data_IF_831334102209
#
_entry.id   IF_831334102209
#
_cell.length_a   1.000
_cell.length_b   1.000
_cell.length_c   1.000
_cell.angle_alpha   90.00
_cell.angle_beta   90.00
_cell.angle_gamma   90.00
#
_symmetry.space_group_name_H-M   'P 1'
#
loop_
_entity.id
_entity.type
_entity.pdbx_description
1 polymer ?
#
# COMPACT_ATOMS: atom_id res chain seq x y z
N UNK A 1 14.49 57.00 24.06
CA UNK A 1 14.13 55.68 24.97
C UNK A 1 13.33 54.90 23.70
N UNK A 2 14.33 54.24 23.14
CA UNK A 2 13.22 53.25 22.56
C UNK A 2 12.97 52.29 22.91
N UNK A 3 11.58 51.72 22.87
CA UNK A 3 11.28 50.63 23.41
C UNK A 3 11.67 49.47 22.11
N UNK A 4 12.31 48.29 22.41
CA UNK A 4 12.39 47.11 21.66
C UNK A 4 11.18 46.33 21.69
N UNK A 5 10.53 46.62 20.46
CA UNK A 5 8.96 45.67 20.56
C UNK A 5 9.63 44.61 19.69
N UNK A 6 10.40 43.06 20.37
CA UNK A 6 11.25 42.06 19.97
C UNK A 6 10.44 41.01 20.57
N UNK A 7 9.52 40.63 20.59
CA UNK A 7 9.36 39.21 21.68
C UNK A 7 8.03 38.33 21.16
N UNK A 8 7.16 39.06 20.16
CA UNK A 8 5.79 38.16 20.27
C UNK A 8 5.43 37.01 18.90
N UNK A 9 6.84 37.38 17.58
CA UNK A 9 6.32 36.92 16.82
C UNK A 9 7.05 35.54 16.63
N UNK A 10 8.29 35.49 17.41
CA UNK A 10 9.19 34.82 16.87
C UNK A 10 8.79 33.59 17.55
N UNK A 11 8.02 33.52 18.91
CA UNK A 11 7.48 32.67 19.33
C UNK A 11 6.43 31.56 18.61
N UNK A 12 5.28 32.03 17.85
CA UNK A 12 4.51 31.68 16.91
C UNK A 12 5.04 30.95 15.59
N UNK A 13 6.32 31.72 15.46
CA UNK A 13 6.54 30.62 13.92
C UNK A 13 7.97 29.81 14.27
N UNK A 14 7.94 29.21 15.70
CA UNK A 14 8.98 28.18 16.16
C UNK A 14 7.74 27.29 16.48
N UNK A 15 6.57 27.53 17.22
CA UNK A 15 5.62 26.51 17.69
C UNK A 15 4.96 25.91 16.02
N UNK A 16 4.68 26.75 15.17
CA UNK A 16 4.42 26.34 13.79
C UNK A 16 5.44 25.27 13.09
N UNK A 17 6.23 25.27 13.33
CA UNK A 17 7.70 24.42 12.48
C UNK A 17 7.91 23.34 13.66
N UNK A 18 7.12 23.28 14.82
CA UNK A 18 7.85 21.93 15.77
C UNK A 18 6.46 20.88 15.39
N UNK A 19 5.23 21.53 15.59
CA UNK A 19 3.82 20.47 15.13
C UNK A 19 4.34 19.85 14.16
N UNK A 20 4.71 20.86 12.71
CA UNK A 20 5.11 19.93 11.80
C UNK A 20 6.45 18.55 11.45
N UNK A 21 7.15 18.42 12.76
CA UNK A 21 7.82 17.32 12.96
C UNK A 21 7.48 16.30 14.41
N UNK A 22 6.10 16.63 14.37
CA UNK A 22 5.75 15.14 15.05
C UNK A 22 5.65 14.33 14.36
N UNK A 23 6.55 12.94 14.59
CA UNK A 23 6.86 11.12 13.98
C UNK A 23 4.96 11.25 13.77
N UNK A 24 4.68 10.37 12.81
CA UNK A 24 3.74 10.20 12.58
C UNK A 24 3.02 9.54 13.49
N UNK A 25 2.06 9.51 13.71
CA UNK A 25 1.01 8.75 14.80
C UNK A 25 1.05 6.99 14.69
N UNK A 26 1.77 6.74 14.59
CA UNK A 26 1.45 5.08 14.44
C UNK A 26 0.38 4.50 15.44
N UNK A 27 0.14 4.77 16.15
CA UNK A 27 -1.23 4.05 17.01
C UNK A 27 -2.27 3.95 16.27
N UNK A 28 -2.90 4.79 15.07
CA UNK A 28 -4.14 5.05 14.40
C UNK A 28 -3.96 3.35 13.42
N UNK A 29 -3.07 3.22 12.30
CA UNK A 29 -3.08 1.75 11.96
C UNK A 29 -2.51 0.88 12.86
N UNK A 30 -1.89 1.05 13.94
CA UNK A 30 -1.83 -0.28 14.89
C UNK A 30 -2.00 -0.47 16.05
N UNK A 31 -3.62 0.00 15.76
CA UNK A 31 -4.63 -0.46 16.48
C UNK A 31 -5.38 -1.70 15.29
N UNK A 32 -5.50 -2.06 14.50
CA UNK A 32 -5.84 -3.01 13.37
C UNK A 32 -5.38 -4.12 13.08
N UNK A 33 -5.75 -5.18 13.39
CA UNK A 33 -5.76 -6.60 14.01
C UNK A 33 -5.00 -6.83 12.28
N UNK A 34 -4.96 -6.14 10.96
CA UNK A 34 -4.77 -6.74 9.89
C UNK A 34 -3.35 -6.18 9.46
N UNK A 35 -2.63 -5.33 10.38
CA UNK A 35 -1.68 -4.64 10.19
C UNK A 35 -0.81 -5.87 10.18
N UNK A 36 0.30 -5.93 9.39
CA UNK A 36 1.49 -6.52 9.95
C UNK A 36 2.38 -6.18 10.64
N UNK A 37 2.34 -6.76 11.73
CA UNK A 37 3.39 -6.64 13.31
C UNK A 37 4.74 -6.67 13.10
N UNK A 38 5.20 -7.37 11.88
CA UNK A 38 6.69 -7.01 11.93
C UNK A 38 6.79 -5.90 10.88
N UNK A 39 6.45 -5.41 10.74
CA UNK A 39 6.63 -3.98 10.37
C UNK A 39 6.48 -2.59 11.22
N UNK A 40 7.61 -1.45 11.00
CA UNK A 40 7.71 -0.27 12.04
C UNK A 40 6.71 0.92 10.64
N UNK A 41 6.15 2.19 11.59
CA UNK A 41 5.66 2.80 10.59
C UNK A 41 4.24 2.84 9.94
N UNK A 42 3.74 1.99 10.07
CA UNK A 42 2.23 1.69 9.82
C UNK A 42 1.62 2.71 10.51
N UNK A 43 1.24 4.03 10.03
CA UNK A 43 0.49 5.12 10.36
C UNK A 43 -0.91 5.74 9.58
N UNK A 44 -1.10 4.57 8.71
CA UNK A 44 -2.10 5.00 7.54
C UNK A 44 -3.10 3.83 7.81
N UNK A 45 -4.54 4.14 8.14
CA UNK A 45 -5.62 3.49 8.20
C UNK A 45 -5.62 2.20 6.60
N UNK A 46 -5.88 1.31 7.24
CA UNK A 46 -6.38 0.48 6.03
C UNK A 46 -7.15 1.36 4.80
N UNK A 47 -8.36 1.69 5.16
CA UNK A 47 -9.74 2.46 4.77
C UNK A 47 -8.84 4.13 3.80
N UNK A 48 -8.02 4.46 4.66
CA UNK A 48 -7.66 6.09 4.18
C UNK A 48 -6.18 5.44 2.88
N UNK A 49 -5.72 4.56 2.99
CA UNK A 49 -4.71 4.11 2.20
C UNK A 49 -5.21 3.36 1.02
N UNK A 50 -6.61 2.23 1.07
CA UNK A 50 -6.94 1.89 -0.09
C UNK A 50 -7.71 3.11 -1.04
N UNK A 51 -8.01 3.94 0.27
CA UNK A 51 -8.98 5.15 -0.91
C UNK A 51 -7.93 6.49 -1.61
N UNK A 52 -7.18 6.31 -0.92
CA UNK A 52 -5.68 7.31 -1.65
C UNK A 52 -5.33 6.42 -3.29
N UNK A 53 -5.09 5.09 -3.40
CA UNK A 53 -4.57 4.28 -4.33
C UNK A 53 -5.40 3.56 -5.02
N UNK A 54 -7.15 4.37 -5.16
CA UNK A 54 -8.46 3.67 -5.87
C UNK A 54 -8.80 2.07 -5.69
N UNK A 55 -8.48 1.91 -4.37
CA UNK A 55 -8.64 0.20 -4.45
C UNK A 55 -9.99 -0.21 -4.07
N UNK A 56 -10.65 -1.40 -4.38
CA UNK A 56 -11.83 -1.96 -3.49
C UNK A 56 -11.99 -2.85 -3.20
N UNK A 57 -11.52 -3.26 -1.83
CA UNK A 57 -11.90 -4.63 -1.20
C UNK A 57 -12.90 -5.27 -1.20
N UNK A 58 -12.36 -6.48 -2.33
CA UNK A 58 -14.27 -7.35 -2.63
C UNK A 58 -14.65 -7.62 -0.86
N UNK A 59 -16.33 -7.49 -0.93
CA UNK A 59 -16.84 -7.99 0.11
C UNK A 59 -16.66 -9.60 0.26
N UNK A 60 -16.00 -9.79 1.54
CA UNK A 60 -15.94 -11.42 1.62
C UNK A 60 -14.55 -11.58 1.67
N UNK A 61 -13.26 -10.60 1.35
CA UNK A 61 -12.18 -10.83 1.74
C UNK A 61 -11.55 -11.12 3.17
N UNK A 62 -10.81 -12.26 3.18
CA UNK A 62 -10.51 -12.78 4.15
C UNK A 62 -8.92 -12.77 4.39
N UNK A 63 -8.17 -13.29 5.32
CA UNK A 63 -6.91 -12.99 5.13
C UNK A 63 -6.07 -11.89 5.10
N UNK A 64 -6.70 -10.99 5.42
CA UNK A 64 -6.27 -9.60 5.24
C UNK A 64 -5.25 -8.92 5.83
N UNK A 65 -3.97 -8.56 5.24
CA UNK A 65 -2.57 -8.58 5.97
C UNK A 65 -2.42 -7.24 5.32
N UNK A 66 -1.91 -5.85 6.09
CA UNK A 66 -1.40 -5.21 5.38
C UNK A 66 -0.35 -4.31 5.71
N UNK A 67 0.35 -3.39 5.45
CA UNK A 67 1.26 -2.13 5.54
C UNK A 67 0.88 -0.64 5.24
N UNK A 68 0.71 0.23 5.35
CA UNK A 68 0.17 1.24 5.09
C UNK A 68 1.03 2.33 5.51
N UNK A 69 1.91 3.30 5.06
CA UNK A 69 2.27 4.66 5.39
C UNK A 69 2.22 5.77 4.99
N UNK A 70 2.05 6.75 5.57
CA UNK A 70 1.92 8.04 5.13
C UNK A 70 2.95 9.06 5.78
N UNK A 71 3.68 10.01 4.90
CA UNK A 71 5.00 10.76 5.55
C UNK A 71 6.24 10.34 4.99
N UNK A 72 6.88 11.89 4.94
CA UNK A 72 8.39 11.43 4.00
C UNK A 72 8.42 13.41 3.99
N UNK A 73 9.32 13.54 3.57
CA UNK A 73 10.18 14.45 2.93
C UNK A 73 8.94 15.30 1.91
N UNK A 74 8.42 14.71 1.39
CA UNK A 74 7.91 14.99 -0.06
C UNK A 74 6.11 14.43 0.24
N UNK A 75 5.94 13.87 1.40
CA UNK A 75 4.07 13.62 1.83
C UNK A 75 4.05 12.08 1.01
N UNK A 76 4.87 11.19 0.76
CA UNK A 76 4.99 10.50 0.06
C UNK A 76 4.04 8.82 0.97
N UNK A 77 3.32 8.18 0.45
CA UNK A 77 2.43 7.35 0.76
C UNK A 77 2.79 5.73 -0.16
N UNK A 78 2.88 4.98 1.03
CA UNK A 78 3.03 3.25 0.48
C UNK A 78 2.23 2.38 0.97
N UNK A 79 1.49 1.20 0.24
CA UNK A 79 0.54 0.38 0.63
C UNK A 79 1.26 -1.12 0.52
N UNK A 80 1.13 -1.95 1.07
CA UNK A 80 1.34 -3.58 0.64
C UNK A 80 0.30 -4.18 1.44
N UNK A 81 -0.53 -4.74 0.97
CA UNK A 81 -2.08 -5.69 0.61
C UNK A 81 -1.82 -7.05 0.09
N UNK A 82 -2.24 -7.60 1.09
CA UNK A 82 -2.51 -9.18 0.88
C UNK A 82 -3.96 -9.53 1.30
N UNK A 83 -4.74 -10.27 0.40
CA UNK A 83 -6.10 -11.17 0.88
C UNK A 83 -6.55 -12.40 0.07
N UNK A 84 -7.03 -13.08 0.45
CA UNK A 84 -7.71 -13.79 -0.14
C UNK A 84 -9.01 -13.83 -0.48
N UNK A 85 -9.36 -14.28 -1.35
CA UNK A 85 -11.20 -14.01 -2.38
C UNK A 85 -11.56 -14.70 -2.62
N UNK A 86 -12.93 -14.83 -3.37
CA UNK A 86 -13.33 -15.92 -4.08
C UNK A 86 -13.03 -15.16 -5.78
N UNK A 87 -13.19 -16.38 -7.05
CA UNK A 87 -13.32 -15.96 -8.07
C UNK A 87 -14.24 -14.76 -8.24
N UNK A 88 -15.13 -15.01 -8.21
CA UNK A 88 -16.34 -13.17 -8.74
C UNK A 88 -15.94 -12.27 -7.50
N UNK A 89 -15.19 -12.22 -6.18
CA UNK A 89 -14.41 -11.63 -5.82
C UNK A 89 -13.30 -10.78 -6.55
N UNK A 90 -12.34 -11.64 -6.80
CA UNK A 90 -11.41 -10.74 -7.37
C UNK A 90 -11.94 -9.92 -8.76
N UNK A 91 -12.80 -10.59 -10.01
CA UNK A 91 -13.32 -9.38 -10.51
C UNK A 91 -13.92 -8.76 -10.20
N UNK A 92 -14.55 -8.39 -9.06
CA UNK A 92 -15.37 -7.29 -8.63
C UNK A 92 -14.25 -6.15 -7.83
N UNK A 93 -13.10 -6.61 -7.40
CA UNK A 93 -11.86 -6.12 -7.10
C UNK A 93 -11.08 -5.04 -8.08
N UNK A 94 -10.65 -6.05 -9.37
CA UNK A 94 -9.92 -5.85 -10.55
C UNK A 94 -11.18 -4.01 -11.00
N UNK A 95 -12.35 -4.92 -11.61
CA UNK A 95 -13.34 -3.77 -12.26
C UNK A 95 -13.73 -2.44 -11.36
N UNK A 96 -14.08 -3.09 -10.14
CA UNK A 96 -14.13 -1.41 -8.67
C UNK A 96 -12.50 -0.53 -8.71
N UNK A 97 -11.70 -1.27 -9.06
CA UNK A 97 -9.91 -0.69 -8.76
C UNK A 97 -9.67 -0.16 -10.05
N UNK A 98 -10.29 -0.79 -11.12
CA UNK A 98 -9.77 -0.23 -12.76
C UNK A 98 -8.89 -0.68 -12.95
N UNK A 99 -8.24 -2.19 -12.33
CA UNK A 99 -6.84 -2.72 -12.58
C UNK A 99 -7.38 -3.62 -13.83
N UNK A 100 -6.12 -3.63 -14.58
CA UNK A 100 -6.37 -4.73 -15.63
C UNK A 100 -6.32 -6.09 -15.40
N UNK A 101 -7.17 -6.86 -16.08
CA UNK A 101 -7.01 -8.33 -15.64
C UNK A 101 -5.21 -9.03 -15.87
N UNK A 102 -5.03 -9.22 -14.57
CA UNK A 102 -3.61 -10.04 -14.32
C UNK A 102 -3.21 -11.15 -15.24
N UNK A 103 -1.85 -11.08 -16.19
CA UNK A 103 -1.71 -11.76 -17.16
C UNK A 103 -0.29 -13.22 -16.79
N UNK A 104 0.29 -13.89 -17.23
CA UNK A 104 1.74 -14.88 -17.44
C UNK A 104 2.23 -13.59 -17.80
N UNK A 105 2.33 -13.18 -18.73
CA UNK A 105 3.18 -11.96 -19.50
C UNK A 105 3.65 -11.05 -19.02
N UNK A 106 2.69 -10.35 -18.20
CA UNK A 106 3.04 -8.65 -17.31
C UNK A 106 4.06 -9.02 -16.36
N UNK A 107 4.96 -7.92 -17.20
CA UNK A 107 6.47 -7.86 -16.00
C UNK A 107 5.99 -6.46 -15.45
N UNK A 108 6.40 -6.92 -13.94
CA UNK A 108 6.42 -5.75 -12.89
C UNK A 108 7.62 -5.59 -12.36
N UNK A 109 7.92 -4.12 -12.40
CA UNK A 109 9.15 -3.74 -12.00
C UNK A 109 9.05 -2.74 -10.92
N UNK A 110 7.60 -2.40 -10.37
CA UNK A 110 7.27 -1.23 -9.39
C UNK A 110 6.95 -2.36 -7.89
N UNK A 111 7.06 -1.83 -6.83
CA UNK A 111 7.26 -2.01 -5.72
C UNK A 111 8.65 -2.98 -5.25
N UNK A 112 8.59 -3.46 -3.89
CA UNK A 112 9.64 -3.99 -3.58
C UNK A 112 9.83 -6.06 -4.26
N UNK A 113 9.10 -5.64 -5.19
CA UNK A 113 8.78 -7.16 -6.17
C UNK A 113 10.08 -7.53 -6.99
N UNK A 114 11.20 -7.47 -6.83
CA UNK A 114 12.27 -8.33 -7.59
C UNK A 114 11.35 -10.19 -7.92
N UNK A 115 11.38 -9.97 -9.22
CA UNK A 115 10.87 -11.31 -9.65
C UNK A 115 11.98 -11.87 -9.92
N UNK A 116 13.06 -12.33 -8.81
CA UNK A 116 13.86 -13.56 -8.70
C UNK A 116 13.18 -14.88 -9.03
N UNK A 117 13.96 -15.98 -10.34
CA UNK A 117 13.63 -17.47 -9.78
C UNK A 117 13.44 -18.20 -8.65
N UNK A 118 12.87 -18.44 -8.17
CA UNK A 118 12.96 -19.58 -7.18
C UNK A 118 12.01 -19.46 -5.89
N UNK A 119 10.96 -19.08 -5.77
CA UNK A 119 10.65 -19.60 -4.32
C UNK A 119 8.47 -19.94 -4.44
N UNK A 120 8.22 -20.75 -3.63
CA UNK A 120 7.06 -21.81 -3.68
C UNK A 120 6.51 -21.04 -2.24
N UNK A 121 6.58 -20.17 -1.82
CA UNK A 121 6.08 -19.83 -0.59
C UNK A 121 6.46 -18.23 -0.44
N UNK A 122 5.41 -17.49 0.01
CA UNK A 122 5.30 -16.09 0.78
C UNK A 122 6.44 -15.90 1.34
N UNK A 123 6.92 -14.89 1.02
CA UNK A 123 8.23 -14.14 1.83
C UNK A 123 7.65 -12.65 1.98
N UNK A 124 8.74 -12.36 3.30
CA UNK A 124 8.68 -10.73 3.42
C UNK A 124 7.93 -11.29 5.28
N UNK A 125 7.74 -10.11 5.58
CA UNK A 125 7.03 -9.32 6.93
C UNK A 125 5.50 -9.98 6.27
N UNK A 126 4.76 -10.98 7.50
CA UNK A 126 3.64 -11.27 7.38
C UNK A 126 3.04 -11.90 5.76
N UNK A 127 4.53 -12.02 5.06
CA UNK A 127 3.66 -13.13 4.06
C UNK A 127 3.39 -12.04 2.49
N UNK A 128 3.75 -10.91 2.79
CA UNK A 128 3.34 -9.75 2.11
C UNK A 128 4.11 -9.54 0.96
N UNK A 129 5.31 -10.02 0.79
CA UNK A 129 6.05 -10.19 -0.68
C UNK A 129 5.73 -11.74 -1.64
N UNK A 130 4.54 -11.53 -2.30
CA UNK A 130 4.37 -12.55 -3.03
C UNK A 130 5.65 -13.78 -3.36
N UNK A 131 4.52 -15.18 -3.52
CA UNK A 131 5.62 -15.94 -3.91
C UNK A 131 6.26 -15.49 -5.60
N UNK A 132 7.19 -16.83 -6.11
CA UNK A 132 7.19 -16.94 -8.02
C UNK A 132 7.09 -18.22 -8.00
N UNK A 133 6.13 -18.56 -9.00
CA UNK A 133 5.63 -19.62 -9.46
C UNK A 133 4.62 -19.90 -10.94
N UNK A 134 4.44 -20.80 -11.41
CA UNK A 134 3.79 -20.78 -12.47
C UNK A 134 2.28 -20.56 -12.38
N UNK A 135 1.96 -20.36 -11.45
CA UNK A 135 0.74 -19.82 -11.13
C UNK A 135 0.29 -18.43 -10.69
N UNK A 136 1.49 -17.45 -10.78
CA UNK A 136 1.53 -16.53 -10.27
C UNK A 136 0.97 -15.53 -11.77
N UNK A 137 -0.09 -14.80 -11.60
CA UNK A 137 0.02 -13.43 -12.89
C UNK A 137 0.17 -12.06 -12.47
N UNK A 138 0.57 -11.29 -13.16
CA UNK A 138 0.65 -10.15 -12.72
C UNK A 138 0.01 -9.19 -13.62
N UNK A 139 -0.38 -7.92 -12.82
CA UNK A 139 -0.64 -6.45 -13.26
C UNK A 139 -0.12 -5.35 -12.78
N UNK A 140 0.01 -4.47 -14.02
CA UNK A 140 0.35 -2.86 -13.20
C UNK A 140 -0.56 -2.39 -14.06
N UNK A 141 -0.59 -0.71 -13.19
CA UNK A 141 -1.21 0.74 -14.29
C UNK A 141 -0.31 0.81 -15.06
N UNK A 142 -0.69 1.18 -16.16
CA UNK A 142 -0.17 1.44 -17.49
C UNK A 142 0.99 2.74 -16.99
N UNK A 143 1.78 3.41 -17.15
CA UNK A 143 2.34 4.74 -16.84
C UNK A 143 1.61 6.01 -17.53
N UNK A 144 0.78 5.76 -18.13
CA UNK A 144 -0.33 7.40 -19.00
C UNK A 144 -1.93 7.13 -18.24
N UNK A 145 -1.78 6.05 -17.51
CA UNK A 145 -3.04 5.58 -16.55
C UNK A 145 -3.48 6.77 -15.78
N UNK A 146 -4.67 6.41 -15.05
CA UNK A 146 -5.48 7.58 -14.05
C UNK A 146 -5.10 7.44 -12.81
N UNK A 147 -3.88 6.44 -12.42
CA UNK A 147 -2.57 6.59 -11.38
C UNK A 147 -1.24 6.77 -12.07
N UNK A 148 -0.99 7.65 -13.26
CA UNK A 148 0.66 7.61 -13.26
C UNK A 148 1.30 8.37 -12.09
N UNK A 149 0.78 8.83 -11.32
CA UNK A 149 1.65 9.06 -10.25
C UNK A 149 1.75 8.45 -9.14
N UNK A 150 0.69 7.73 -9.32
CA UNK A 150 0.85 6.38 -7.71
C UNK A 150 0.44 4.77 -8.48
N UNK A 151 1.48 4.71 -9.30
CA UNK A 151 0.84 3.89 -9.86
C UNK A 151 1.09 2.21 -8.57
N UNK A 152 0.44 1.09 -9.40
CA UNK A 152 -0.12 0.35 -8.60
C UNK A 152 0.40 -1.18 -9.06
N UNK A 153 0.84 -2.12 -8.41
CA UNK A 153 0.89 -3.45 -8.82
C UNK A 153 0.03 -4.73 -8.27
N UNK A 154 -0.35 -5.91 -9.16
CA UNK A 154 -0.73 -6.50 -8.38
C UNK A 154 -0.18 -7.59 -8.95
N UNK A 155 -0.36 -8.95 -8.21
CA UNK A 155 -0.21 -10.06 -8.31
C UNK A 155 -0.83 -10.87 -7.89
N UNK A 156 -1.24 -12.52 -8.52
CA UNK A 156 -2.61 -13.26 -7.77
C UNK A 156 -2.20 -14.57 -7.97
N UNK A 157 -2.19 -15.34 -6.72
CA UNK A 157 -1.70 -16.41 -7.15
C UNK A 157 -2.96 -17.74 -7.46
N UNK A 158 -2.72 -18.10 -8.44
CA UNK A 158 -4.33 -19.00 -9.15
C UNK A 158 -4.18 -20.49 -8.53
N UNK A 159 -3.43 -21.07 -7.84
CA UNK A 159 -3.05 -22.29 -7.33
C UNK A 159 -4.30 -22.91 -7.09
N UNK A 160 -5.11 -21.94 -6.34
CA UNK A 160 -6.49 -22.48 -5.92
C UNK A 160 -7.46 -21.18 -6.58
N UNK A 161 -8.08 -21.75 -7.81
CA UNK A 161 -9.04 -20.80 -8.87
C UNK A 161 -10.26 -20.55 -7.92
N UNK A 162 -10.67 -21.06 -7.09
CA UNK A 162 -11.89 -20.94 -6.24
C UNK A 162 -11.29 -19.49 -4.65
N UNK A 163 -10.38 -19.68 -4.58
CA UNK A 163 -10.01 -18.73 -3.90
C UNK A 163 -8.09 -17.97 -3.70
N UNK A 164 -8.72 -17.31 -5.10
CA UNK A 164 -7.18 -16.41 -5.24
C UNK A 164 -7.05 -15.68 -4.20
N UNK A 165 -5.31 -16.13 -4.17
CA UNK A 165 -4.45 -15.07 -2.90
C UNK A 165 -3.97 -13.60 -3.65
N UNK A 166 -4.27 -12.75 -3.26
CA UNK A 166 -4.30 -11.32 -3.86
C UNK A 166 -3.03 -10.79 -3.29
N UNK A 167 -2.10 -10.09 -4.04
CA UNK A 167 -1.08 -8.96 -3.33
C UNK A 167 -1.22 -7.97 -4.27
N UNK A 168 -1.14 -7.13 -3.52
CA UNK A 168 -1.28 -5.36 -4.15
C UNK A 168 0.33 -4.37 -3.63
N UNK A 169 0.99 -3.98 -4.65
CA UNK A 169 1.66 -2.82 -3.76
C UNK A 169 1.75 -1.63 -4.36
N UNK A 170 1.56 -0.57 -4.01
CA UNK A 170 1.22 0.83 -4.03
C UNK A 170 2.15 2.09 -3.81
N UNK A 171 2.26 2.88 -4.10
CA UNK A 171 3.32 3.83 -4.29
C UNK A 171 3.02 5.13 -4.54
N UNK A 172 3.49 6.54 -4.30
CA UNK A 172 2.65 7.50 -4.45
C UNK A 172 4.33 8.72 -3.90
N UNK A 173 5.05 8.97 -5.03
CA UNK A 173 6.71 9.79 -5.15
C UNK A 173 6.04 11.04 -5.44
#
# INVERSE_FOLDING_TARGET
MAAVIVGLGVWWLLKSLADSWAPPDDHVAASDRRVCPQTSMNNDPLADATSHFELVLPRGATGVVFTATVGGLQGDSDLSLRFTTTAAGLASFLTASRISPPTPTTRVTDGDWTIFPSSSKPTGPCGLTPPVGPHMVYSQDQPDGPMGSSPRSVAVDMTDPAHPVVWVDALDI
#
